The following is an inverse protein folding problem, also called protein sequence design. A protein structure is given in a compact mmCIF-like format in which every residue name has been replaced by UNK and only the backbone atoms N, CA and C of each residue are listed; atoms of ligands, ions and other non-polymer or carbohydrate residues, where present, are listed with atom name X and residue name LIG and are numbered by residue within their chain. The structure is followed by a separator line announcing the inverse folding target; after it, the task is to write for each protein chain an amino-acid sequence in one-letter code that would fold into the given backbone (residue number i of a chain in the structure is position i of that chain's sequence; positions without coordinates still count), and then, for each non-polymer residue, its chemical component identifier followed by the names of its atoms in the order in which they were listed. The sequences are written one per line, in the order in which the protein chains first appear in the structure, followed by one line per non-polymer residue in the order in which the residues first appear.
data_IF_473846256379
#
_entry.id   IF_473846256379
#
_cell.length_a   1.000
_cell.length_b   1.000
_cell.length_c   1.000
_cell.angle_alpha   90.00
_cell.angle_beta   90.00
_cell.angle_gamma   90.00
#
_symmetry.space_group_name_H-M   'P 1'
#
loop_
_entity.id
_entity.type
_entity.pdbx_description
1 polymer ?
#
# COMPACT_ATOMS: atom_id res chain seq x y z
N UNK A 1 -29.47 -4.56 49.47
CA UNK A 1 -27.99 -3.82 49.13
C UNK A 1 -27.20 -4.37 47.59
N UNK A 2 -27.40 -5.64 47.48
CA UNK A 2 -26.25 -6.25 46.63
C UNK A 2 -26.66 -5.93 45.34
N UNK A 3 -27.93 -5.98 44.45
CA UNK A 3 -28.54 -5.42 43.14
C UNK A 3 -28.15 -4.36 42.98
N UNK A 4 -28.29 -2.96 44.01
CA UNK A 4 -27.81 -2.25 43.78
C UNK A 4 -26.29 -1.52 43.36
N UNK A 5 -25.31 -2.42 43.30
CA UNK A 5 -24.33 -2.70 43.18
C UNK A 5 -23.82 -3.64 41.78
N UNK A 6 -24.63 -4.61 41.34
CA UNK A 6 -24.15 -5.59 40.54
C UNK A 6 -24.46 -4.68 39.15
N UNK A 7 -25.69 -3.68 38.53
CA UNK A 7 -25.45 -3.50 37.58
C UNK A 7 -24.73 -2.29 37.20
N UNK A 8 -24.02 -1.44 38.15
CA UNK A 8 -22.72 -0.50 37.96
C UNK A 8 -21.53 -1.62 37.63
N UNK A 9 -21.12 -2.04 38.32
CA UNK A 9 -20.27 -3.75 38.42
C UNK A 9 -20.24 -4.13 37.16
N UNK A 10 -20.97 -4.47 36.12
CA UNK A 10 -21.37 -4.90 34.97
C UNK A 10 -21.21 -4.24 34.32
N UNK A 11 -21.46 -3.03 33.92
CA UNK A 11 -21.71 -1.72 33.13
C UNK A 11 -19.87 -0.97 32.81
N UNK A 12 -19.55 -1.24 34.44
CA UNK A 12 -17.74 -0.57 34.49
C UNK A 12 -17.21 -1.97 33.56
N UNK A 13 -16.95 -3.34 34.10
CA UNK A 13 -16.73 -4.09 33.77
C UNK A 13 -16.29 -4.44 32.28
N UNK A 14 -17.64 -3.76 31.52
CA UNK A 14 -18.15 -3.86 30.29
C UNK A 14 -17.02 -2.37 29.84
N UNK A 15 -16.95 -1.71 30.03
CA UNK A 15 -16.32 -0.62 29.81
C UNK A 15 -15.18 -0.55 29.56
N UNK A 16 -14.53 -1.12 31.10
CA UNK A 16 -12.98 -1.80 30.81
C UNK A 16 -12.28 -2.48 30.19
N UNK A 17 -13.34 -3.58 29.95
CA UNK A 17 -12.96 -4.77 28.58
C UNK A 17 -13.23 -4.27 27.64
N UNK A 18 -13.89 -3.16 27.45
CA UNK A 18 -13.88 -2.11 25.64
C UNK A 18 -12.63 -1.81 25.73
N UNK A 19 -11.96 -0.79 26.63
CA UNK A 19 -10.89 0.35 26.31
C UNK A 19 -9.84 -0.82 26.84
N UNK A 20 -9.47 -1.61 27.26
CA UNK A 20 -8.43 -2.71 26.88
C UNK A 20 -8.57 -3.42 26.34
N UNK A 21 -9.21 -3.92 25.09
CA UNK A 21 -9.48 -4.15 23.78
C UNK A 21 -9.38 -3.33 22.85
N UNK A 22 -9.51 -1.88 22.97
CA UNK A 22 -8.79 -0.77 22.20
C UNK A 22 -7.32 -0.66 22.63
N UNK A 23 -6.80 -1.06 23.31
CA UNK A 23 -5.54 -0.45 23.58
C UNK A 23 -4.83 -1.81 23.27
N UNK A 24 -5.00 -3.33 23.31
CA UNK A 24 -4.41 -4.22 22.76
C UNK A 24 -4.65 -3.74 21.10
N UNK A 25 -5.54 -3.75 20.75
CA UNK A 25 -5.74 -3.73 19.09
C UNK A 25 -4.53 -2.49 18.06
N UNK A 26 -4.57 -1.16 19.52
CA UNK A 26 -3.51 -0.54 18.93
C UNK A 26 -2.04 -0.68 18.99
N UNK A 27 -1.92 -1.45 20.20
CA UNK A 27 -0.25 -1.96 20.11
C UNK A 27 -0.68 -2.93 19.28
N UNK A 28 -1.19 -3.45 18.65
CA UNK A 28 -1.12 -4.90 17.39
C UNK A 28 -0.71 -3.98 16.41
N UNK A 29 -1.98 -2.90 16.39
CA UNK A 29 -1.86 -1.93 14.80
C UNK A 29 -0.50 -1.57 14.72
N UNK A 30 0.27 -1.09 15.76
CA UNK A 30 1.55 -0.74 15.89
C UNK A 30 2.63 -1.50 15.23
N UNK A 31 2.19 -2.91 15.94
CA UNK A 31 3.77 -3.80 15.24
C UNK A 31 3.08 -4.27 14.29
N UNK A 32 2.04 -4.59 13.46
CA UNK A 32 2.14 -4.71 11.97
C UNK A 32 2.93 -3.60 11.33
N UNK A 33 3.01 -2.12 11.63
CA UNK A 33 3.26 -0.97 11.17
C UNK A 33 5.25 -1.26 10.95
N UNK A 34 5.48 -1.22 12.70
CA UNK A 34 6.37 -1.19 12.65
C UNK A 34 7.40 -2.90 11.59
N UNK A 35 6.74 -3.95 11.43
CA UNK A 35 6.99 -5.23 10.45
C UNK A 35 6.90 -4.67 9.26
N UNK A 36 5.77 -3.89 8.72
CA UNK A 36 6.17 -3.06 7.19
C UNK A 36 7.56 -2.46 7.28
N UNK A 37 7.42 -1.22 8.07
CA UNK A 37 8.49 -0.34 7.61
C UNK A 37 9.89 -0.86 8.32
N UNK A 38 10.16 -2.39 8.84
CA UNK A 38 11.41 -2.87 8.71
C UNK A 38 11.63 -3.56 7.46
N UNK A 39 10.35 -4.50 6.90
CA UNK A 39 10.61 -4.69 5.65
C UNK A 39 11.21 -3.75 4.80
N UNK A 40 10.57 -2.75 4.79
CA UNK A 40 10.69 -1.86 3.50
C UNK A 40 12.65 -1.60 3.86
N UNK A 41 12.83 -1.35 5.01
CA UNK A 41 14.33 -0.55 5.30
C UNK A 41 15.03 -1.22 5.56
N UNK A 42 14.77 -2.67 5.52
CA UNK A 42 16.06 -3.92 5.48
C UNK A 42 15.95 -4.25 4.04
N UNK A 43 15.08 -3.83 3.52
CA UNK A 43 14.65 -4.38 1.61
C UNK A 43 15.66 -3.02 1.35
N UNK A 44 15.75 -1.91 1.70
CA UNK A 44 15.91 -0.77 0.67
C UNK A 44 17.53 -0.70 0.23
N UNK A 45 18.19 -1.86 0.86
CA UNK A 45 19.89 -1.97 0.89
C UNK A 45 20.22 -3.55 0.49
N UNK A 46 19.41 -4.11 0.27
CA UNK A 46 18.90 -5.39 -0.39
C UNK A 46 19.78 -5.18 -1.92
N UNK A 47 20.28 -6.82 -1.70
CA UNK A 47 20.65 -7.10 -3.62
C UNK A 47 19.62 -6.92 -4.53
N UNK A 48 18.99 -7.04 -5.58
CA UNK A 48 17.88 -6.91 -6.19
C UNK A 48 17.61 -7.91 -6.40
N UNK A 49 16.72 -8.80 -6.18
CA UNK A 49 16.00 -9.89 -6.84
C UNK A 49 15.86 -10.14 -8.19
N UNK A 50 16.46 -10.65 -9.01
CA UNK A 50 15.86 -10.75 -10.62
C UNK A 50 14.30 -11.50 -10.43
N UNK A 51 13.58 -10.36 -10.98
CA UNK A 51 12.24 -10.96 -10.90
C UNK A 51 11.55 -12.10 -12.12
N UNK A 52 12.55 -12.22 -12.69
CA UNK A 52 12.48 -13.06 -14.51
C UNK A 52 12.28 -14.46 -13.38
N UNK A 53 13.26 -14.93 -12.41
CA UNK A 53 13.87 -15.93 -11.94
C UNK A 53 13.05 -16.25 -10.63
N UNK A 54 11.56 -15.61 -10.42
CA UNK A 54 10.91 -15.50 -9.39
C UNK A 54 9.39 -15.04 -9.78
N UNK A 55 8.97 -14.81 -10.30
CA UNK A 55 7.94 -14.73 -10.97
C UNK A 55 6.41 -15.62 -10.36
N UNK A 56 6.38 -16.38 -9.99
CA UNK A 56 5.52 -18.03 -9.68
C UNK A 56 5.80 -18.05 -8.08
N UNK A 57 6.57 -16.99 -7.46
CA UNK A 57 6.99 -16.91 -5.92
C UNK A 57 5.29 -16.21 -5.50
N UNK A 58 4.74 -16.22 -4.18
CA UNK A 58 3.71 -15.69 -3.53
C UNK A 58 4.35 -14.00 -3.73
N UNK A 59 3.18 -13.16 -4.13
CA UNK A 59 3.94 -11.79 -3.93
C UNK A 59 3.69 -11.65 -2.80
N UNK A 60 3.55 -11.72 -1.62
CA UNK A 60 3.82 -11.81 0.08
C UNK A 60 5.23 -11.85 0.57
N UNK A 61 6.08 -12.40 -0.21
CA UNK A 61 7.71 -12.58 -0.02
C UNK A 61 8.34 -11.64 -0.82
N UNK A 62 7.48 -10.95 -1.93
CA UNK A 62 8.60 -10.05 -2.42
C UNK A 62 8.45 -8.49 -2.17
N UNK A 63 7.03 -8.34 -1.62
CA UNK A 63 6.42 -6.87 -1.21
C UNK A 63 7.55 -6.21 -0.42
N UNK A 64 8.19 -5.36 -0.84
CA UNK A 64 8.91 -3.99 -0.40
C UNK A 64 9.92 -4.51 -0.81
N UNK A 65 10.37 -5.62 -1.62
CA UNK A 65 11.79 -6.30 -2.29
C UNK A 65 12.51 -5.24 -3.14
N UNK A 66 13.92 -4.37 -3.45
CA UNK A 66 14.39 -4.13 -4.61
C UNK A 66 14.63 -5.21 -5.44
N UNK A 67 14.17 -4.79 -6.21
CA UNK A 67 13.67 -6.49 -7.78
C UNK A 67 14.52 -5.42 -9.60
N UNK A 68 15.42 -6.39 -10.14
CA UNK A 68 15.60 -6.43 -11.34
C UNK A 68 14.60 -7.05 -12.08
N UNK A 69 13.88 -6.43 -13.15
CA UNK A 69 13.27 -7.30 -14.41
C UNK A 69 13.74 -6.60 -15.79
N UNK A 70 13.62 -7.82 -16.56
CA UNK A 70 14.28 -7.65 -18.18
C UNK A 70 12.78 -8.00 -18.62
N UNK A 71 12.80 -7.18 -19.57
CA UNK A 71 11.77 -7.66 -20.69
C UNK A 71 11.48 -6.36 -21.79
N UNK A 72 10.31 -6.75 -22.45
CA UNK A 72 9.82 -5.14 -23.66
C UNK A 72 8.53 -4.89 -23.31
N UNK A 73 8.40 -3.08 -23.08
CA UNK A 73 6.76 -2.91 -22.59
C UNK A 73 6.19 -3.51 -23.75
N UNK A 74 5.21 -3.80 -23.81
CA UNK A 74 3.70 -3.35 -24.82
C UNK A 74 3.47 -2.36 -25.15
N UNK A 75 4.04 -1.80 -26.57
CA UNK A 75 3.32 -1.00 -27.26
C UNK A 75 1.97 -0.49 -27.38
N UNK A 76 1.49 0.29 -27.10
CA UNK A 76 0.30 0.93 -27.03
C UNK A 76 -0.29 0.71 -25.78
N UNK A 77 -0.23 0.12 -25.05
CA UNK A 77 -0.98 -0.24 -23.91
C UNK A 77 -0.39 0.95 -22.45
N UNK A 78 0.17 1.57 -22.55
CA UNK A 78 0.61 2.59 -21.57
C UNK A 78 -0.47 3.06 -20.50
N UNK A 79 -0.76 2.91 -19.49
CA UNK A 79 -1.48 3.69 -18.51
C UNK A 79 -1.90 4.71 -17.85
N UNK A 80 -2.53 5.62 -17.47
CA UNK A 80 -2.18 6.51 -17.03
C UNK A 80 -3.18 6.98 -15.33
N UNK A 81 -2.37 6.83 -14.05
CA UNK A 81 -2.56 6.52 -13.09
C UNK A 81 -3.27 8.25 -12.78
N UNK A 82 -4.20 8.34 -12.06
CA UNK A 82 -4.55 9.85 -11.73
C UNK A 82 -4.37 10.39 -10.48
N UNK A 83 -3.93 11.52 -10.03
CA UNK A 83 -3.94 11.95 -8.75
C UNK A 83 -3.14 11.19 -7.76
N UNK A 84 -2.25 10.68 -7.95
CA UNK A 84 -1.11 9.69 -7.09
C UNK A 84 -0.61 10.54 -6.44
N UNK A 85 0.33 11.40 -7.35
CA UNK A 85 1.42 12.42 -7.20
C UNK A 85 1.32 13.94 -6.84
N UNK A 86 2.27 14.53 -6.93
CA UNK A 86 2.23 16.40 -7.18
C UNK A 86 1.57 16.06 -8.66
N UNK A 87 2.28 15.64 -9.39
CA UNK A 87 1.48 15.83 -11.10
C UNK A 87 0.31 15.03 -10.94
N UNK A 88 -0.52 15.67 -12.07
CA UNK A 88 -1.85 14.74 -12.54
C UNK A 88 -1.89 13.58 -12.90
N UNK A 89 -0.98 12.77 -13.80
CA UNK A 89 -0.70 11.31 -14.21
C UNK A 89 0.73 10.96 -13.43
N UNK A 90 0.44 9.65 -13.43
CA UNK A 90 1.82 8.59 -13.49
C UNK A 90 1.76 7.97 -14.07
N UNK A 91 2.37 7.26 -14.99
CA UNK A 91 2.38 6.45 -15.87
C UNK A 91 2.76 5.73 -15.31
N UNK A 92 2.25 3.96 -15.88
CA UNK A 92 2.55 2.67 -15.41
C UNK A 92 2.10 2.05 -17.51
N UNK A 93 3.60 1.22 -17.15
CA UNK A 93 3.73 0.14 -18.68
C UNK A 93 3.73 -0.99 -18.28
N UNK A 94 2.76 -1.84 -18.75
CA UNK A 94 3.30 -3.36 -18.97
C UNK A 94 3.88 -3.90 -19.45
N UNK A 95 5.27 -4.70 -18.95
CA UNK A 95 6.41 -5.11 -19.32
C UNK A 95 6.26 -6.90 -19.64
N UNK A 96 6.47 -7.30 -20.93
CA UNK A 96 6.24 -8.39 -21.37
C UNK A 96 7.71 -8.90 -21.06
N UNK A 97 8.37 -10.27 -19.63
CA UNK A 97 9.41 -10.51 -19.57
C UNK A 97 9.76 -11.77 -20.58
N UNK A 98 10.88 -11.96 -20.75
CA UNK A 98 11.71 -12.98 -21.57
C UNK A 98 10.56 -14.77 -21.74
N UNK A 99 10.26 -14.30 -20.13
CA UNK A 99 9.84 -16.03 -19.66
C UNK A 99 8.38 -15.75 -20.17
N UNK A 100 8.07 -14.68 -21.20
CA UNK A 100 6.12 -14.77 -21.49
C UNK A 100 5.20 -14.35 -20.47
N UNK A 101 5.73 -13.74 -18.91
CA UNK A 101 4.68 -13.07 -18.17
C UNK A 101 5.43 -11.70 -18.15
N UNK A 102 4.04 -10.77 -17.32
CA UNK A 102 3.38 -9.97 -17.75
C UNK A 102 3.33 -8.98 -16.36
N UNK A 103 4.51 -8.01 -16.38
CA UNK A 103 4.41 -7.07 -14.71
C UNK A 103 3.71 -5.44 -15.56
N UNK A 104 3.47 -5.07 -14.72
CA UNK A 104 2.82 -3.50 -13.99
C UNK A 104 4.05 -2.80 -13.63
N UNK A 105 5.02 -1.96 -14.59
CA UNK A 105 5.64 -1.40 -13.99
C UNK A 105 5.63 0.44 -13.84
N UNK A 106 5.47 0.84 -13.03
CA UNK A 106 4.74 2.35 -12.52
C UNK A 106 6.32 3.14 -12.56
N UNK A 107 6.45 4.11 -13.86
CA UNK A 107 7.78 4.39 -14.27
C UNK A 107 7.61 5.80 -13.84
N UNK A 108 7.27 6.38 -13.21
CA UNK A 108 6.96 7.69 -12.83
C UNK A 108 5.34 8.82 -13.01
N UNK A 109 6.06 10.01 -12.68
CA UNK A 109 4.94 11.29 -13.00
C UNK A 109 4.96 11.67 -14.10
N UNK A 110 3.99 12.42 -14.99
CA UNK A 110 4.27 12.86 -16.30
C UNK A 110 3.26 14.20 -16.07
N UNK A 111 4.06 15.53 -16.74
CA UNK A 111 3.21 16.66 -17.01
C UNK A 111 1.79 16.07 -17.96
N UNK A 112 0.53 16.80 -17.72
CA UNK A 112 -0.10 16.30 -18.71
C UNK A 112 0.17 16.70 -20.21
N UNK A 113 0.86 18.20 -20.52
CA UNK A 113 1.08 18.19 -21.66
C UNK A 113 2.04 16.93 -22.75
N UNK A 114 2.58 16.09 -21.43
CA UNK A 114 3.37 14.86 -22.38
C UNK A 114 2.07 13.42 -22.36
N UNK A 115 1.24 13.62 -21.99
CA UNK A 115 0.13 12.72 -21.79
C UNK A 115 0.23 11.93 -23.28
N UNK A 116 -0.38 13.02 -24.11
CA UNK A 116 -0.38 13.05 -25.99
C UNK A 116 1.29 12.69 -26.67
N UNK A 117 2.28 12.35 -25.86
CA UNK A 117 3.13 11.93 -26.21
C UNK A 117 3.30 10.44 -26.24
N UNK A 118 2.85 9.88 -24.55
CA UNK A 118 2.90 8.83 -24.08
C UNK A 118 1.79 8.19 -24.68
N UNK A 119 0.39 8.64 -25.46
CA UNK A 119 -0.45 7.77 -26.37
C UNK A 119 0.10 7.48 -27.70
N UNK A 120 0.37 8.78 -28.15
CA UNK A 120 0.67 8.75 -29.59
C UNK A 120 1.91 7.80 -29.72
N UNK A 121 3.80 8.27 -29.23
CA UNK A 121 4.57 7.49 -29.06
C UNK A 121 4.94 6.61 -28.60
N UNK A 122 3.70 5.70 -28.33
CA UNK A 122 4.18 4.31 -27.86
C UNK A 122 4.32 3.21 -28.54
N UNK A 123 3.90 3.91 -29.95
CA UNK A 123 4.50 3.00 -31.38
C UNK A 123 5.88 3.44 -32.02
N UNK A 124 6.75 4.18 -31.36
CA UNK A 124 8.01 4.67 -32.26
C UNK A 124 9.49 4.76 -31.31
N UNK A 125 9.61 5.34 -30.11
CA UNK A 125 10.87 5.48 -29.84
C UNK A 125 11.37 4.64 -28.77
N UNK A 126 10.61 4.15 -28.00
CA UNK A 126 11.16 3.22 -26.76
C UNK A 126 10.37 2.04 -26.31
N UNK A 127 9.58 1.73 -26.56
CA UNK A 127 8.89 0.52 -26.74
C UNK A 127 8.81 -0.31 -27.63
N UNK A 128 9.82 -0.20 -28.25
CA UNK A 128 9.65 -0.99 -30.08
C UNK A 128 10.28 -1.95 -30.51
N UNK A 129 11.94 -2.17 -29.39
CA UNK A 129 12.40 -3.12 -30.09
C UNK A 129 13.85 -3.42 -29.14
N UNK A 130 14.37 -2.67 -28.27
CA UNK A 130 15.39 -3.05 -26.86
C UNK A 130 14.85 -4.33 -25.45
N UNK A 131 14.97 -5.09 -25.23
CA UNK A 131 14.64 -5.14 -23.89
C UNK A 131 15.67 -4.26 -22.63
N UNK A 132 14.97 -3.53 -21.78
CA UNK A 132 15.00 -3.27 -21.30
C UNK A 132 15.31 -3.78 -19.47
N UNK A 133 16.56 -3.63 -18.78
CA UNK A 133 16.56 -4.12 -17.27
C UNK A 133 15.90 -2.76 -16.51
N UNK A 134 14.76 -3.06 -15.94
CA UNK A 134 14.15 -1.96 -14.80
C UNK A 134 14.46 -2.55 -13.74
N UNK A 135 14.81 -1.72 -12.54
CA UNK A 135 15.30 -1.68 -11.20
C UNK A 135 13.93 -0.93 -10.69
N UNK A 136 13.09 -2.00 -9.24
CA UNK A 136 12.22 -1.37 -9.08
C UNK A 136 12.04 -1.97 -7.18
N UNK A 137 10.96 -0.90 -6.48
CA UNK A 137 10.34 -1.80 -5.19
C UNK A 137 9.27 -2.57 -5.50
N UNK A 138 9.20 -3.93 -5.43
CA UNK A 138 7.76 -4.50 -5.51
C UNK A 138 6.57 -4.45 -4.74
N UNK A 139 5.26 -3.87 -5.28
CA UNK A 139 4.27 -3.53 -4.29
C UNK A 139 3.13 -4.69 -5.17
N UNK A 140 2.13 -4.39 -4.16
CA UNK A 140 1.33 -6.19 -3.88
C UNK A 140 0.29 -4.98 -5.36
N UNK A 141 -0.33 -5.46 -6.23
CA UNK A 141 -1.24 -5.35 -7.21
C UNK A 141 -2.70 -5.09 -6.57
N UNK A 142 -3.27 -3.52 -6.71
CA UNK A 142 -4.10 -2.78 -6.11
C UNK A 142 -5.73 -3.77 -6.44
N UNK A 143 -6.49 -3.79 -5.64
CA UNK A 143 -7.54 -4.23 -5.45
C UNK A 143 -8.59 -2.89 -5.80
N UNK A 144 -9.96 -2.64 -6.64
CA UNK A 144 -10.74 -1.90 -6.63
C UNK A 144 -11.67 -1.89 -5.20
N UNK A 145 -11.66 -1.01 -4.40
CA UNK A 145 -12.39 -0.72 -2.97
C UNK A 145 -13.92 -0.24 -3.05
N UNK A 146 -14.60 -0.37 -2.79
CA UNK A 146 -16.17 -0.18 -3.07
C UNK A 146 -16.57 1.23 -2.57
N UNK A 147 -15.52 2.16 -2.04
CA UNK A 147 -16.03 3.14 -1.86
C UNK A 147 -14.92 4.31 -3.28
N UNK A 148 -13.99 3.66 -3.95
CA UNK A 148 -13.35 4.42 -4.76
C UNK A 148 -14.46 4.33 -5.82
N UNK A 149 -14.27 5.21 -6.91
CA UNK A 149 -14.75 5.47 -8.27
C UNK A 149 -13.87 4.03 -9.37
N UNK A 150 -14.88 3.75 -10.21
CA UNK A 150 -14.50 2.90 -11.13
C UNK A 150 -13.06 3.34 -11.92
N UNK A 151 -12.14 2.32 -12.36
CA UNK A 151 -11.22 3.05 -13.50
C UNK A 151 -11.88 3.23 -15.11
N UNK A 152 -11.85 4.35 -15.46
CA UNK A 152 -12.29 4.83 -16.99
C UNK A 152 -11.28 4.35 -17.92
N UNK A 153 -11.47 2.84 -18.25
CA UNK A 153 -10.88 2.47 -19.53
C UNK A 153 -10.78 3.15 -20.54
N UNK A 154 -12.03 3.51 -21.05
CA UNK A 154 -12.22 4.23 -22.77
C UNK A 154 -11.89 5.27 -22.53
N UNK A 155 -11.41 6.29 -21.87
CA UNK A 155 -10.29 7.67 -21.79
C UNK A 155 -9.25 7.43 -21.13
N UNK A 156 -8.80 6.27 -20.82
CA UNK A 156 -7.30 5.93 -20.32
C UNK A 156 -7.12 6.43 -19.03
N UNK A 157 -8.10 6.56 -17.72
CA UNK A 157 -8.03 7.22 -16.72
C UNK A 157 -8.05 5.93 -15.34
N UNK A 158 -6.90 6.05 -14.93
CA UNK A 158 -6.81 4.90 -13.82
C UNK A 158 -6.82 5.61 -12.19
N UNK A 159 -7.25 4.87 -11.45
CA UNK A 159 -7.30 5.46 -10.25
C UNK A 159 -6.66 4.01 -9.39
N UNK A 160 -6.79 3.01 -9.53
CA UNK A 160 -6.12 1.79 -8.95
C UNK A 160 -5.79 1.14 -10.33
N UNK A 161 -4.51 0.41 -9.71
CA UNK A 161 -3.97 -0.94 -10.60
C UNK A 161 -4.96 -2.38 -10.82
N UNK A 162 -6.31 -2.64 -10.39
CA UNK A 162 -6.85 -3.29 -10.69
C UNK A 162 -6.51 -4.63 -11.40
N UNK A 163 -6.31 -5.55 -10.94
CA UNK A 163 -5.69 -6.99 -12.46
C UNK A 163 -6.78 -6.96 -13.29
N UNK A 164 -8.31 -6.92 -13.29
CA UNK A 164 -9.19 -7.49 -14.21
C UNK A 164 -9.12 -6.57 -14.73
N UNK A 165 -9.56 -4.96 -14.45
CA UNK A 165 -9.28 -3.71 -15.13
C UNK A 165 -8.15 -3.89 -16.09
N UNK A 166 -7.16 -4.11 -15.55
CA UNK A 166 -5.47 -4.02 -15.77
C UNK A 166 -5.74 -5.13 -17.63
N UNK A 167 -5.86 -6.53 -17.05
CA UNK A 167 -6.36 -7.43 -18.12
C UNK A 167 -7.39 -7.43 -19.24
N UNK A 168 -9.06 -6.40 -18.75
CA UNK A 168 -9.56 -5.46 -19.89
C UNK A 168 -8.63 -4.88 -20.51
N UNK A 169 -7.48 -3.66 -20.52
CA UNK A 169 -7.07 -3.02 -21.46
C UNK A 169 -6.02 -3.68 -22.00
N UNK A 170 -5.47 -4.27 -21.49
CA UNK A 170 -3.97 -5.07 -22.01
C UNK A 170 -4.30 -5.50 -23.10
N UNK A 171 -5.23 -7.13 -22.93
CA UNK A 171 -6.18 -7.62 -23.59
C UNK A 171 -6.34 -9.38 -22.78
N UNK A 172 -7.14 -9.75 -22.88
CA UNK A 172 -7.93 -11.06 -22.23
C UNK A 172 -6.46 -12.57 -22.81
N UNK A 173 -5.76 -12.25 -23.62
CA UNK A 173 -4.73 -13.21 -23.76
C UNK A 173 -3.64 -13.57 -22.91
N UNK A 174 -3.82 -12.21 -22.21
CA UNK A 174 -2.87 -12.01 -20.96
C UNK A 174 -3.23 -12.34 -19.28
N UNK A 175 -4.55 -12.70 -19.83
CA UNK A 175 -5.18 -12.97 -18.18
C UNK A 175 -4.02 -13.95 -17.06
N UNK A 176 -3.42 -15.03 -17.74
CA UNK A 176 -3.16 -15.97 -17.05
C UNK A 176 -1.53 -15.55 -16.90
N UNK A 177 -1.13 -14.60 -17.09
CA UNK A 177 0.13 -14.41 -17.58
C UNK A 177 0.48 -13.38 -16.90
N UNK A 178 -0.50 -12.53 -16.19
CA UNK A 178 -0.01 -11.05 -14.90
C UNK A 178 0.04 -11.61 -13.64
N UNK A 179 1.59 -10.31 -12.74
CA UNK A 179 1.72 -11.04 -12.09
C UNK A 179 0.60 -10.35 -10.71
N UNK A 180 0.35 -10.65 -10.14
CA UNK A 180 -0.41 -10.14 -8.50
C UNK A 180 0.75 -8.99 -7.71
N UNK A 181 1.48 -8.47 -8.38
CA UNK A 181 2.36 -7.30 -8.27
C UNK A 181 2.86 -6.80 -9.13
N UNK A 182 3.13 -5.56 -8.87
CA UNK A 182 3.31 -4.26 -9.62
C UNK A 182 5.20 -3.89 -9.64
N UNK A 183 5.58 -3.53 -10.09
CA UNK A 183 7.20 -2.78 -9.93
C UNK A 183 7.06 -1.48 -9.62
N UNK A 184 7.36 -0.38 -8.51
CA UNK A 184 7.72 0.89 -8.56
C UNK A 184 9.17 1.61 -8.92
N UNK A 185 9.10 1.56 -10.74
CA UNK A 185 10.89 2.10 -10.99
C UNK A 185 11.70 3.09 -9.69
N UNK A 186 12.59 2.66 -9.80
CA UNK A 186 13.63 3.24 -8.76
C UNK A 186 14.97 4.11 -9.73
N UNK A 187 15.47 3.36 -11.01
CA UNK A 187 16.40 3.80 -11.45
C UNK A 187 16.33 4.84 -12.50
N UNK A 188 16.41 5.88 -12.12
CA UNK A 188 16.46 6.83 -12.79
C UNK A 188 16.92 7.47 -13.99
N UNK A 189 18.26 6.76 -13.81
CA UNK A 189 18.99 6.88 -15.30
C UNK A 189 18.26 6.19 -16.44
N UNK A 190 17.77 5.53 -16.37
CA UNK A 190 16.70 4.74 -17.63
C UNK A 190 14.91 5.33 -17.58
N UNK A 191 15.22 5.82 -17.21
CA UNK A 191 13.65 6.68 -17.30
C UNK A 191 13.84 7.99 -18.58
N UNK A 192 12.98 8.19 -19.39
CA UNK A 192 13.04 9.12 -20.45
C UNK A 192 12.93 10.71 -19.68
N UNK A 193 13.79 11.29 -20.12
CA UNK A 193 13.52 12.80 -19.49
C UNK A 193 12.17 13.63 -19.26
N UNK A 194 11.23 13.24 -20.17
CA UNK A 194 10.02 13.64 -20.32
C UNK A 194 9.29 13.36 -18.80
N UNK A 195 9.44 11.95 -17.95
CA UNK A 195 8.98 11.75 -16.85
C UNK A 195 9.98 11.84 -15.56
N UNK A 196 8.90 12.14 -14.63
CA UNK A 196 9.85 12.73 -13.05
C UNK A 196 9.84 11.51 -12.69
N UNK A 197 11.36 11.12 -12.09
CA UNK A 197 11.08 10.10 -11.28
C UNK A 197 10.32 9.79 -10.06
N UNK A 198 9.36 9.02 -9.36
CA UNK A 198 9.01 9.16 -8.54
C UNK A 198 10.20 8.92 -7.16
N UNK A 199 10.11 9.77 -6.07
CA UNK A 199 10.70 9.85 -4.60
C UNK A 199 10.20 8.80 -4.20
N UNK A 200 10.99 7.45 -3.41
CA UNK A 200 10.47 6.30 -3.01
C UNK A 200 10.74 6.74 -1.17
N UNK A 201 10.64 8.18 -0.96
CA UNK A 201 10.68 8.85 0.84
C UNK A 201 8.73 8.42 1.22
N UNK A 202 8.76 6.90 1.62
CA UNK A 202 7.35 6.84 1.97
C UNK A 202 7.82 6.31 3.32
N UNK A 203 9.36 6.49 3.84
CA UNK A 203 9.51 6.36 5.38
C UNK A 203 9.70 7.86 6.24
N UNK A 204 9.39 8.80 5.53
CA UNK A 204 10.28 9.88 6.71
C UNK A 204 9.13 10.58 7.39
N UNK A 205 8.14 10.87 7.39
CA UNK A 205 6.95 11.22 7.89
C UNK A 205 5.31 10.14 9.01
N UNK A 206 5.98 9.13 9.20
CA UNK A 206 5.13 7.91 10.16
C UNK A 206 4.44 8.40 11.10
N UNK A 207 4.20 9.26 11.45
CA UNK A 207 3.52 9.90 13.03
C UNK A 207 3.13 8.51 13.29
N UNK A 208 3.92 8.25 14.82
CA UNK A 208 3.47 6.38 15.54
C UNK A 208 3.08 7.02 16.84
N UNK A 209 1.89 7.19 16.92
CA UNK A 209 0.89 7.94 18.34
C UNK A 209 0.38 6.84 18.72
N UNK A 210 0.22 5.01 18.29
CA UNK A 210 -0.70 4.46 18.59
C UNK A 210 0.03 4.00 19.56
N UNK A 211 1.12 4.42 20.15
CA UNK A 211 1.69 3.67 21.48
C UNK A 211 1.09 4.66 22.67
N UNK A 212 0.75 5.91 22.20
CA UNK A 212 0.64 7.19 23.22
C UNK A 212 -0.82 7.01 23.28
N UNK A 213 -1.77 6.05 22.34
CA UNK A 213 -3.06 6.31 22.52
C UNK A 213 -3.37 4.75 22.86
N UNK A 214 -2.80 3.65 22.94
CA UNK A 214 -2.86 2.60 24.00
C UNK A 214 -2.55 2.77 25.07
N UNK A 215 -1.70 3.89 25.55
CA UNK A 215 -1.63 4.34 27.08
C UNK A 215 -2.52 5.18 27.17
N UNK A 216 -2.90 6.04 26.57
CA UNK A 216 -4.30 6.70 26.72
C UNK A 216 -5.71 5.61 27.26
N UNK A 217 -5.87 4.61 26.51
CA UNK A 217 -6.91 3.60 26.61
C UNK A 217 -6.63 2.58 27.69
N UNK A 218 -5.76 2.67 28.40
CA UNK A 218 -5.22 1.57 29.30
C UNK A 218 -5.11 2.23 30.45
N UNK A 219 -5.05 3.59 30.73
CA UNK A 219 -5.25 4.98 31.44
C UNK A 219 -7.21 4.84 31.85
N UNK A 220 -7.31 5.36 30.72
CA UNK A 220 -9.16 5.00 30.96
C UNK A 220 -9.85 3.74 31.40
N UNK A 221 -9.13 2.71 31.32
CA UNK A 221 -9.46 1.26 32.33
C UNK A 221 -9.57 1.51 33.56
N UNK A 222 -7.84 1.93 33.77
CA UNK A 222 -7.79 2.14 35.49
C UNK A 222 -8.33 2.72 36.02
N UNK A 223 -8.53 4.25 35.74
CA UNK A 223 -9.15 5.40 35.94
C UNK A 223 -10.80 5.36 36.51
N UNK A 224 -11.45 4.38 35.68
CA UNK A 224 -12.91 3.68 35.58
C UNK A 224 -12.80 2.51 36.65
N UNK A 225 -11.70 1.63 36.72
CA UNK A 225 -11.45 0.83 37.45
C UNK A 225 -11.63 1.32 38.71
N UNK A 226 -10.66 2.72 38.98
CA UNK A 226 -10.38 2.76 40.57
C UNK A 226 -11.65 3.51 41.20
N UNK A 227 -12.08 4.70 40.19
CA UNK A 227 -13.70 5.13 40.06
C UNK A 227 -14.54 4.29 40.81
N UNK A 228 -14.58 3.03 39.95
CA UNK A 228 -15.96 1.90 40.82
C UNK A 228 -15.39 1.52 42.29
N UNK A 229 -14.05 1.31 42.81
CA UNK A 229 -13.36 1.01 43.65
C UNK A 229 -13.59 1.75 44.79
N UNK A 230 -13.99 3.21 44.48
CA UNK A 230 -13.45 4.61 45.07
C UNK A 230 -15.18 4.35 46.20
N UNK A 231 -16.21 4.28 45.35
CA UNK A 231 -17.03 4.92 44.92
C UNK A 231 -18.40 3.63 45.72
N UNK A 232 -17.53 2.24 45.65
CA UNK A 232 -18.76 0.99 46.09
C UNK A 232 -17.75 0.25 47.50
N UNK A 233 -16.32 0.56 47.82
CA UNK A 233 -15.34 0.12 48.53
C UNK A 233 -14.61 0.79 49.58
N UNK A 234 -14.40 1.89 49.31
CA UNK A 234 -13.94 2.87 50.05
C UNK A 234 -14.81 3.49 50.97
N UNK A 235 -14.74 3.17 51.88
CA UNK A 235 -15.86 3.99 53.27
C UNK A 235 -15.17 5.69 53.43
N UNK A 236 -15.31 6.25 52.33
CA UNK A 236 -15.48 7.52 52.13
C UNK A 236 -16.37 8.29 52.47
N UNK A 237 -17.80 7.72 52.30
CA UNK A 237 -19.13 8.47 52.70
C UNK A 237 -19.72 7.88 53.79
N UNK A 238 -19.30 7.15 54.64
CA UNK A 238 -19.83 7.17 56.22
C UNK A 238 -19.61 7.86 57.13
N UNK A 239 -18.69 8.90 57.01
CA UNK A 239 -18.37 9.91 58.19
C UNK A 239 -18.93 11.39 57.31
N UNK A 240 -19.56 11.26 56.67
CA UNK A 240 -20.53 12.83 56.61
C UNK A 240 -22.11 12.60 56.39
#
# INVERSE_FOLDING_TARGET
MVIKRLIPAIFTAIVVVSFCALGVWQIYRLNVKKELLSKVVNNKDSIPINLNKVFNLSSRHLLFSRAVIKGQFLAGKNLFLYGRYKEKYTLASPLLTNEGNIIMVVRGAIAEKNKDYFLKNASTNQDKQSSVEIEGIVLELEKQGALLPSNNLKSNIWLTLDKDDVIKHIGQQYANKISNFYLLQTNASQIDSTIIPLQTNVIDKVQNNHLQYALVWFCLAIIVSVMYYIRFHANIYDDL
#
